data_IF_034887415975
#
_entry.id   IF_034887415975
#
_cell.length_a   1.000
_cell.length_b   1.000
_cell.length_c   1.000
_cell.angle_alpha   90.00
_cell.angle_beta   90.00
_cell.angle_gamma   90.00
#
_symmetry.space_group_name_H-M   'P 1'
#
loop_
_entity.id
_entity.type
_entity.pdbx_description
1 polymer ?
#
# COMPACT_ATOMS: atom_id res chain seq x y z
N UNK A 1 -0.39 -19.04 14.94
CA UNK A 1 -0.02 -17.85 14.04
C UNK A 1 -1.14 -17.12 13.45
N UNK A 2 -1.73 -15.77 13.61
CA UNK A 2 -2.77 -15.56 13.34
C UNK A 2 -2.32 -14.31 12.45
N UNK A 3 -3.19 -13.59 11.67
CA UNK A 3 -2.90 -13.07 10.33
C UNK A 3 -2.45 -11.50 10.78
N UNK A 4 -1.20 -11.68 10.57
CA UNK A 4 -0.70 -10.20 10.90
C UNK A 4 -1.93 -8.47 10.64
N UNK A 5 -2.20 -8.29 11.58
CA UNK A 5 -3.11 -6.91 11.26
C UNK A 5 -1.99 -5.87 10.65
N UNK A 6 -1.87 -5.62 9.97
CA UNK A 6 -0.89 -4.53 9.48
C UNK A 6 -1.68 -3.21 9.77
N UNK A 7 -1.59 -2.81 11.02
CA UNK A 7 -1.86 -1.75 11.51
C UNK A 7 -0.55 -0.88 11.39
N UNK A 8 -0.14 -0.73 9.48
CA UNK A 8 1.08 -0.22 9.62
C UNK A 8 0.76 1.53 9.39
N UNK A 9 0.87 2.06 10.69
CA UNK A 9 0.76 3.34 10.65
C UNK A 9 1.71 3.95 9.60
N UNK A 10 1.41 5.18 8.60
CA UNK A 10 2.27 5.06 7.45
C UNK A 10 2.31 4.52 6.26
N UNK A 11 1.13 3.38 5.86
CA UNK A 11 1.43 2.94 4.75
C UNK A 11 0.00 3.97 3.81
N UNK A 12 0.11 4.11 2.30
CA UNK A 12 -0.68 5.23 1.73
C UNK A 12 -1.30 4.07 0.87
N UNK A 13 -2.68 4.59 0.27
CA UNK A 13 -2.99 3.90 -0.92
C UNK A 13 -3.15 5.06 -1.74
N UNK A 14 -2.92 4.99 -2.97
CA UNK A 14 -3.60 5.74 -4.36
C UNK A 14 -4.58 5.00 -5.00
N UNK A 15 -5.63 5.43 -5.24
CA UNK A 15 -6.73 4.79 -6.27
C UNK A 15 -6.22 5.53 -7.53
N UNK A 16 -6.09 4.79 -8.32
CA UNK A 16 -5.37 5.08 -10.20
C UNK A 16 -7.03 5.46 -10.79
N UNK A 17 -7.60 3.91 -10.43
CA UNK A 17 -9.15 4.57 -11.19
C UNK A 17 -9.77 2.91 -10.46
N UNK A 18 -10.78 2.13 -10.90
CA UNK A 18 -11.79 1.66 -10.88
C UNK A 18 -11.06 -0.17 -10.28
N UNK A 19 -10.15 0.13 -11.07
CA UNK A 19 -9.10 -2.01 -10.99
C UNK A 19 -7.88 -1.05 -10.45
N UNK A 20 -7.38 -0.56 -10.33
CA UNK A 20 -5.96 -0.34 -9.65
C UNK A 20 -5.62 0.48 -8.98
N UNK A 21 -5.06 -0.03 -7.64
CA UNK A 21 -4.24 0.62 -6.18
C UNK A 21 -2.99 0.69 -6.70
N UNK A 22 -1.99 1.11 -6.23
CA UNK A 22 -0.72 1.60 -5.74
C UNK A 22 -1.09 1.58 -3.90
N UNK A 23 -0.37 0.72 -3.23
CA UNK A 23 0.16 0.50 -2.15
C UNK A 23 1.59 0.92 -1.72
N UNK A 24 2.23 2.24 -0.87
CA UNK A 24 3.29 1.96 -0.28
C UNK A 24 3.62 2.65 0.90
N UNK A 25 4.57 2.65 1.46
CA UNK A 25 4.83 2.99 2.58
C UNK A 25 5.90 4.39 2.69
N UNK A 26 5.53 5.60 3.50
CA UNK A 26 6.00 7.23 2.84
C UNK A 26 7.06 7.02 4.39
N UNK A 27 8.28 6.93 3.53
CA UNK A 27 9.12 7.41 4.41
C UNK A 27 10.12 8.24 4.88
N UNK A 28 10.96 8.35 5.55
CA UNK A 28 11.33 10.40 5.29
C UNK A 28 12.82 9.80 3.81
N UNK A 29 13.23 9.04 3.47
CA UNK A 29 14.00 8.91 2.57
C UNK A 29 12.90 8.95 0.90
N UNK A 30 11.93 8.79 1.17
CA UNK A 30 10.82 8.79 0.39
C UNK A 30 9.63 7.40 0.16
N UNK A 31 8.72 7.10 -0.85
CA UNK A 31 8.16 6.07 -1.18
C UNK A 31 8.91 4.65 -0.77
N UNK A 32 8.69 3.67 0.11
CA UNK A 32 9.25 2.48 0.10
C UNK A 32 8.10 1.24 -0.07
N UNK A 33 8.39 -0.15 -0.32
CA UNK A 33 7.07 -1.06 -0.74
C UNK A 33 6.36 -0.56 -1.27
N UNK A 34 6.57 -0.03 -2.99
CA UNK A 34 5.43 0.14 -3.74
C UNK A 34 4.92 -0.94 -4.76
N UNK A 35 3.74 -1.15 -4.43
CA UNK A 35 3.00 -2.27 -4.77
C UNK A 35 1.90 -1.96 -5.31
N UNK A 36 1.92 -2.44 -6.80
CA UNK A 36 0.59 -1.98 -7.71
C UNK A 36 -0.72 -3.61 -7.72
N UNK A 37 -1.67 -3.26 -6.90
CA UNK A 37 -2.48 -4.36 -6.97
C UNK A 37 -3.52 -3.72 -8.14
N UNK A 38 -4.21 -4.90 -8.80
CA UNK A 38 -5.39 -4.93 -9.63
C UNK A 38 -6.42 -5.60 -8.86
N UNK A 39 -7.45 -5.44 -9.07
CA UNK A 39 -8.76 -5.99 -9.14
C UNK A 39 -9.50 -6.54 -10.10
N UNK A 40 -9.41 -7.75 -10.65
CA UNK A 40 -10.18 -8.28 -11.40
C UNK A 40 -11.03 -9.28 -10.78
#
# INVERSE_FOLDING_TARGET
MGPVRMQRAGQHSIRINEQWRICFVWTSAGPRDVEIVDYH
#
